data_IF_382698368636
#
_entry.id   IF_382698368636
#
_cell.length_a   1.000
_cell.length_b   1.000
_cell.length_c   1.000
_cell.angle_alpha   90.00
_cell.angle_beta   90.00
_cell.angle_gamma   90.00
#
_symmetry.space_group_name_H-M   'P 1'
#
loop_
_entity.id
_entity.type
_entity.pdbx_description
1 polymer ?
#
# COMPACT_ATOMS: atom_id res chain seq x y z
N UNK A 1 -17.45 -11.17 -4.79
CA UNK A 1 -15.96 -10.05 -4.28
C UNK A 1 -14.66 -10.50 -4.59
N UNK A 2 -13.98 -9.94 -5.26
CA UNK A 2 -12.23 -10.55 -5.63
C UNK A 2 -11.81 -10.38 -4.41
N UNK A 3 -11.07 -11.87 -3.91
CA UNK A 3 -9.98 -12.32 -3.23
C UNK A 3 -9.01 -11.22 -3.43
N UNK A 4 -9.05 -10.54 -3.92
CA UNK A 4 -7.66 -9.69 -4.05
C UNK A 4 -7.90 -7.79 -4.47
N UNK A 5 -9.21 -7.87 -3.95
CA UNK A 5 -9.35 -6.16 -3.52
C UNK A 5 -9.49 -6.12 -2.49
N UNK A 6 -9.00 -5.28 -1.39
CA UNK A 6 -8.62 -5.63 -0.10
C UNK A 6 -9.40 -4.30 0.49
N UNK A 7 -8.82 -3.34 -0.06
CA UNK A 7 -9.30 -1.92 0.14
C UNK A 7 -10.32 -1.56 -0.69
N UNK A 8 -11.90 -1.08 -0.06
CA UNK A 8 -12.47 -0.12 -0.65
C UNK A 8 -12.35 1.22 -0.75
N UNK A 9 -13.09 1.33 -1.56
CA UNK A 9 -12.63 2.83 -2.48
C UNK A 9 -12.79 3.60 -1.54
N UNK A 10 -12.93 4.31 -0.36
CA UNK A 10 -13.06 5.32 0.95
C UNK A 10 -12.06 4.67 1.82
N UNK A 11 -11.28 3.74 1.70
CA UNK A 11 -9.85 3.23 2.48
C UNK A 11 -8.81 3.45 1.66
N UNK A 12 -8.93 3.30 0.43
CA UNK A 12 -8.11 3.86 -0.66
C UNK A 12 -7.86 5.48 -0.77
N UNK A 13 -8.93 5.97 -0.86
CA UNK A 13 -8.97 7.56 -0.84
C UNK A 13 -8.40 8.25 0.33
N UNK A 14 -8.29 7.43 1.64
CA UNK A 14 -7.27 7.97 2.66
C UNK A 14 -5.63 8.05 2.95
N UNK A 15 -5.63 7.23 1.95
CA UNK A 15 -4.11 6.36 1.81
C UNK A 15 -3.55 6.93 0.95
N UNK A 16 -4.46 7.06 -0.95
CA UNK A 16 -4.07 7.61 -1.88
C UNK A 16 -3.05 9.05 -1.95
N UNK A 17 -3.36 10.05 -1.08
CA UNK A 17 -2.45 11.22 -1.09
C UNK A 17 -1.19 11.13 -0.23
N UNK A 18 -0.82 10.17 0.10
CA UNK A 18 0.36 9.80 1.08
C UNK A 18 1.15 8.98 -0.05
N UNK A 19 1.42 8.67 -1.15
CA UNK A 19 1.50 8.13 -1.66
C UNK A 19 2.45 8.52 -2.39
N UNK A 20 4.00 8.21 -2.69
CA UNK A 20 5.25 9.17 -2.65
C UNK A 20 4.93 9.04 -4.33
N UNK A 21 4.93 10.71 -4.85
CA UNK A 21 4.60 10.67 -6.56
C UNK A 21 5.70 10.60 -7.19
N UNK A 22 5.59 9.92 -8.89
CA UNK A 22 6.87 9.83 -9.15
C UNK A 22 7.09 11.40 -10.19
N UNK A 23 6.27 12.64 -10.21
CA UNK A 23 6.23 13.80 -10.52
C UNK A 23 7.68 14.19 -10.08
N UNK A 24 8.44 14.90 -11.55
CA UNK A 24 10.01 14.91 -11.77
C UNK A 24 11.41 14.29 -11.39
N UNK A 25 10.64 12.49 -11.93
CA UNK A 25 11.23 11.45 -11.97
C UNK A 25 11.99 11.52 -13.22
N UNK A 26 12.70 11.14 -13.77
CA UNK A 26 12.79 10.98 -15.03
C UNK A 26 12.79 9.35 -15.00
N UNK A 27 12.13 8.08 -14.62
CA UNK A 27 12.27 7.22 -15.03
C UNK A 27 10.77 6.59 -15.15
N UNK A 28 10.53 5.64 -15.65
CA UNK A 28 9.32 5.00 -15.79
C UNK A 28 8.34 5.33 -14.95
N UNK A 29 7.13 5.85 -15.11
CA UNK A 29 5.95 6.21 -14.04
C UNK A 29 5.80 5.10 -13.28
N UNK A 30 5.32 5.26 -12.03
CA UNK A 30 4.39 4.16 -11.04
C UNK A 30 3.59 3.35 -11.67
N UNK A 31 3.63 1.99 -11.55
CA UNK A 31 2.57 1.48 -11.78
C UNK A 31 1.49 1.72 -10.62
N UNK A 32 0.00 1.02 -11.08
CA UNK A 32 -1.42 1.67 -10.20
C UNK A 32 -0.35 1.45 -8.35
N UNK A 33 -0.47 2.55 -7.94
CA UNK A 33 -0.23 2.44 -6.15
C UNK A 33 -1.27 1.30 -5.47
N UNK A 34 -2.22 1.43 -5.86
CA UNK A 34 -3.62 0.51 -4.95
C UNK A 34 -3.33 -0.44 -5.13
N UNK A 35 -2.95 -1.33 -6.80
CA UNK A 35 -2.64 -2.78 -6.90
C UNK A 35 -1.16 -3.02 -5.99
N UNK A 36 -0.50 -2.38 -5.62
CA UNK A 36 0.89 -2.94 -5.27
C UNK A 36 0.37 -2.52 -3.64
N UNK A 37 -0.06 -1.68 -2.98
CA UNK A 37 -0.37 -1.63 -1.55
C UNK A 37 -1.61 -2.96 -1.07
N UNK A 38 -2.40 -3.09 -1.84
CA UNK A 38 -3.68 -4.57 -2.27
C UNK A 38 -2.64 -5.55 -2.18
N UNK A 39 -1.23 -5.84 -2.70
CA UNK A 39 -0.84 -7.08 -2.96
C UNK A 39 0.14 -6.58 -1.87
N UNK A 40 0.64 -6.24 -1.37
CA UNK A 40 1.37 -6.04 0.34
C UNK A 40 0.94 -6.49 1.24
N UNK A 41 -0.68 -6.16 1.39
CA UNK A 41 -1.44 -6.24 2.41
C UNK A 41 -2.27 -7.78 2.65
N UNK A 42 -2.26 -7.93 0.81
CA UNK A 42 -2.85 -9.43 1.03
C UNK A 42 -1.46 -10.81 1.34
N UNK A 43 -0.14 -10.23 1.05
CA UNK A 43 0.67 -10.99 1.37
C UNK A 43 0.87 -10.88 2.63
N UNK A 44 1.35 -9.86 3.79
CA UNK A 44 0.67 -10.05 5.18
C UNK A 44 -0.45 -10.82 5.89
N UNK A 45 -1.55 -10.55 4.86
CA UNK A 45 -2.66 -11.29 5.21
C UNK A 45 -2.53 -12.73 5.50
N UNK A 46 -1.96 -13.02 4.25
CA UNK A 46 -1.92 -14.33 4.06
C UNK A 46 -1.06 -15.17 4.05
N UNK A 47 0.18 -14.75 4.75
CA UNK A 47 1.36 -15.00 5.64
C UNK A 47 2.35 -15.58 4.54
N UNK A 48 2.17 -15.27 3.37
CA UNK A 48 2.88 -16.29 2.26
C UNK A 48 4.39 -15.80 1.84
N UNK A 49 5.16 -16.55 0.99
CA UNK A 49 6.31 -16.12 0.21
C UNK A 49 5.85 -14.96 -0.42
N UNK A 50 7.23 -14.20 -0.73
CA UNK A 50 6.50 -12.97 -2.06
C UNK A 50 6.53 -13.68 -3.40
N UNK A 51 7.54 -14.57 -3.19
CA UNK A 51 7.21 -15.18 -4.91
C UNK A 51 5.89 -16.20 -5.06
N UNK A 52 5.54 -16.41 -4.28
CA UNK A 52 3.97 -17.28 -4.51
C UNK A 52 2.72 -15.94 -3.81
N UNK A 53 2.94 -14.54 -4.74
CA UNK A 53 2.03 -13.74 -4.48
C UNK A 53 1.33 -13.48 -5.89
N UNK A 54 0.13 -13.69 -5.52
CA UNK A 54 -0.96 -13.37 -6.90
C UNK A 54 -0.45 -12.97 -7.95
N UNK A 55 -0.44 -13.16 -9.61
CA UNK A 55 0.20 -12.21 -10.71
C UNK A 55 -1.30 -10.94 -10.97
N UNK A 56 -2.25 -10.65 -10.51
CA UNK A 56 -2.74 -9.93 -10.58
C UNK A 56 -2.23 -8.84 -9.75
N UNK A 57 -1.49 -9.13 -9.11
CA UNK A 57 -0.76 -7.90 -8.00
C UNK A 57 0.59 -7.09 -8.74
N UNK A 58 0.50 -7.55 -9.91
CA UNK A 58 1.87 -7.69 -10.83
C UNK A 58 3.55 -8.38 -10.22
N UNK A 59 4.28 -7.54 -10.92
CA UNK A 59 5.49 -8.91 -10.87
C UNK A 59 5.80 -8.69 -9.21
N UNK A 60 6.33 -9.87 -8.43
CA UNK A 60 6.22 -9.79 -6.92
C UNK A 60 7.44 -8.95 -6.41
N UNK A 61 8.34 -8.74 -7.79
CA UNK A 61 9.64 -8.38 -7.32
C UNK A 61 9.38 -6.49 -7.33
N UNK A 62 8.42 -6.41 -7.99
CA UNK A 62 7.96 -4.76 -8.09
C UNK A 62 7.34 -4.76 -6.40
N UNK A 63 6.17 -5.12 -6.16
CA UNK A 63 5.59 -5.03 -5.09
C UNK A 63 6.82 -5.72 -4.02
N UNK A 64 7.60 -6.26 -3.44
CA UNK A 64 8.40 -6.57 -2.89
C UNK A 64 9.70 -4.54 -3.13
N UNK A 65 9.97 -4.84 -3.79
CA UNK A 65 11.03 -3.32 -3.79
C UNK A 65 9.94 -1.97 -3.49
N UNK A 66 8.82 -2.13 -3.53
CA UNK A 66 7.95 -1.15 -2.86
C UNK A 66 7.82 -1.41 -1.36
N UNK A 67 7.47 -2.58 -1.43
CA UNK A 67 7.39 -2.39 0.23
C UNK A 67 8.58 -2.26 0.84
N UNK A 68 9.83 -2.60 0.32
CA UNK A 68 11.11 -1.56 1.12
C UNK A 68 11.19 -0.69 0.98
N UNK A 69 10.88 0.28 -0.30
CA UNK A 69 11.22 1.54 -0.60
C UNK A 69 10.17 2.51 0.71
N UNK A 70 8.63 1.87 0.92
CA UNK A 70 8.03 2.66 1.65
C UNK A 70 8.38 2.38 3.43
N UNK A 71 9.16 1.29 3.47
CA UNK A 71 9.84 1.13 4.65
C UNK A 71 11.01 2.17 4.98
N UNK A 72 11.63 2.14 3.81
CA UNK A 72 12.84 3.44 4.31
C UNK A 72 12.58 4.54 4.16
N UNK A 73 11.65 5.23 3.23
CA UNK A 73 11.49 6.44 3.45
C UNK A 73 10.25 6.99 4.36
N UNK A 74 10.06 5.99 5.14
CA UNK A 74 8.81 6.25 5.95
C UNK A 74 7.59 6.65 5.37
N UNK A 75 7.48 6.30 4.03
CA UNK A 75 5.53 5.66 3.98
C UNK A 75 4.65 5.19 4.64
N UNK A 76 5.01 4.25 4.95
CA UNK A 76 4.54 3.49 6.28
C UNK A 76 3.87 4.35 7.07
N UNK A 77 5.02 5.16 8.06
CA UNK A 77 4.65 5.64 9.02
C UNK A 77 3.83 6.74 8.89
N UNK A 78 3.97 7.60 7.52
CA UNK A 78 2.61 7.79 7.26
C UNK A 78 1.57 7.63 7.07
N UNK A 79 1.23 6.50 6.42
CA UNK A 79 0.07 5.97 6.33
C UNK A 79 -0.52 5.91 7.93
N UNK A 80 0.52 5.22 8.98
CA UNK A 80 0.14 4.94 10.18
C UNK A 80 -0.34 5.81 10.87
N UNK A 81 0.49 7.18 11.30
CA UNK A 81 0.18 8.24 11.71
C UNK A 81 -1.17 8.91 11.12
N UNK A 82 -1.73 9.21 9.73
CA UNK A 82 -2.60 9.45 9.12
C UNK A 82 -4.13 8.67 9.94
N UNK A 83 -4.03 7.20 9.55
CA UNK A 83 -5.12 6.25 10.15
C UNK A 83 -4.96 6.34 11.74
N UNK A 84 -3.85 6.49 12.43
CA UNK A 84 -4.40 6.97 14.24
C UNK A 84 -5.15 8.02 14.66
N UNK A 85 -4.85 9.12 13.55
CA UNK A 85 -5.22 10.45 13.79
C UNK A 85 -6.68 10.58 13.56
N UNK A 86 -6.88 9.85 12.16
CA UNK A 86 -8.27 9.52 11.97
C UNK A 86 -9.35 9.18 12.84
N UNK A 87 -8.89 7.76 13.94
CA UNK A 87 -9.21 6.56 13.95
C UNK A 87 -9.48 7.84 15.98
N UNK A 88 -8.59 8.41 15.86
CA UNK A 88 -9.12 9.56 16.86
C UNK A 88 -9.69 10.48 17.41
N UNK A 89 -10.19 10.97 15.96
CA UNK A 89 -10.79 12.23 16.04
C UNK A 89 -12.05 11.54 15.87
N UNK A 90 -12.77 10.32 15.58
CA UNK A 90 -13.70 9.45 15.61
C UNK A 90 -13.69 8.86 17.18
N UNK A 91 -12.89 8.78 18.02
CA UNK A 91 -12.98 8.24 19.60
C UNK A 91 -13.00 6.67 19.13
N UNK A 92 -12.56 5.77 18.45
CA UNK A 92 -11.83 4.79 18.38
C UNK A 92 -10.93 3.99 18.68
N UNK A 93 -10.26 5.21 19.69
CA UNK A 93 -8.99 5.13 20.42
C UNK A 93 -9.01 5.77 21.07
N UNK A 94 -8.10 5.40 22.48
CA UNK A 94 -7.79 6.26 23.21
C UNK A 94 -6.38 6.44 23.56
#
# INVERSE_FOLDING_TARGET
MSRTALLIDHQWARIESLMPSSDGSAGRPFRDHRSILEGIIYRFRAGIPWRDLPENFGPWQTVWKRHRRFSCDGTWDKIHSRLLAEADAVGMID
#
